data_IF_333588902564
#
_entry.id   IF_333588902564
#
_cell.length_a   1.000
_cell.length_b   1.000
_cell.length_c   1.000
_cell.angle_alpha   90.00
_cell.angle_beta   90.00
_cell.angle_gamma   90.00
#
_symmetry.space_group_name_H-M   'P 1'
#
loop_
_entity.id
_entity.type
_entity.pdbx_description
1 polymer ?
#
# COMPACT_ATOMS: atom_id res chain seq x y z
N UNK A 1 16.52 21.31 -7.21
CA UNK A 1 15.98 19.58 -7.41
C UNK A 1 15.70 19.08 -6.43
N UNK A 2 14.51 18.61 -6.24
CA UNK A 2 14.83 17.81 -5.09
C UNK A 2 15.28 16.12 -5.42
N UNK A 3 16.37 15.94 -4.68
CA UNK A 3 17.07 14.81 -4.81
C UNK A 3 16.13 13.46 -4.66
N UNK A 4 15.88 12.74 -5.20
CA UNK A 4 15.02 11.50 -6.25
C UNK A 4 15.49 10.34 -4.52
N UNK A 5 15.11 10.47 -3.20
CA UNK A 5 15.57 9.59 -2.17
C UNK A 5 15.25 8.41 -2.70
N UNK A 6 16.41 7.44 -2.97
CA UNK A 6 15.80 5.87 -3.09
C UNK A 6 14.84 5.14 -2.64
N UNK A 7 14.51 3.79 -3.05
CA UNK A 7 13.83 3.36 -2.28
C UNK A 7 14.43 2.42 -0.90
N UNK A 8 16.03 2.03 -1.08
CA UNK A 8 16.76 2.02 -0.59
C UNK A 8 17.04 2.37 0.91
N UNK A 9 17.24 4.12 0.38
CA UNK A 9 17.70 5.12 1.28
C UNK A 9 16.75 5.36 2.42
N UNK A 10 15.87 5.67 1.60
CA UNK A 10 14.51 5.76 2.79
C UNK A 10 14.19 4.82 3.95
N UNK A 11 14.08 3.26 3.39
CA UNK A 11 13.64 2.14 4.45
C UNK A 11 15.41 2.14 4.94
N UNK A 12 16.35 2.14 4.81
CA UNK A 12 17.78 2.67 5.18
C UNK A 12 18.15 3.39 6.43
N UNK A 13 17.55 4.52 6.37
CA UNK A 13 16.70 6.08 6.90
C UNK A 13 16.01 5.35 8.24
N UNK A 14 14.75 5.48 7.75
CA UNK A 14 13.43 4.88 8.64
C UNK A 14 13.98 3.56 9.48
N UNK A 15 14.53 2.36 9.48
CA UNK A 15 14.84 1.50 9.79
C UNK A 15 16.13 1.96 11.36
N UNK A 16 17.17 2.93 10.87
CA UNK A 16 17.87 3.51 11.27
C UNK A 16 17.71 3.94 12.73
N UNK A 17 16.69 5.20 12.62
CA UNK A 17 15.46 5.67 13.26
C UNK A 17 14.42 4.66 14.48
N UNK A 18 13.90 3.74 13.41
CA UNK A 18 13.61 2.57 14.65
C UNK A 18 14.31 1.93 15.48
N UNK A 19 15.53 1.73 15.26
CA UNK A 19 16.70 1.07 16.33
C UNK A 19 17.04 1.80 16.86
N UNK A 20 17.63 3.20 16.69
CA UNK A 20 17.47 4.27 17.59
C UNK A 20 16.80 4.55 18.89
N UNK A 21 15.60 4.85 18.54
CA UNK A 21 13.87 4.72 19.01
C UNK A 21 13.93 3.39 20.59
N UNK A 22 14.73 2.63 20.17
CA UNK A 22 15.25 1.40 20.91
C UNK A 22 16.44 1.46 21.81
N UNK A 23 17.28 2.35 21.35
CA UNK A 23 18.66 2.65 21.79
C UNK A 23 19.12 1.21 21.17
N UNK A 24 18.96 0.75 20.09
CA UNK A 24 19.62 -0.08 19.07
C UNK A 24 19.81 -1.25 19.80
N UNK A 25 18.77 -2.15 20.73
CA UNK A 25 18.77 -3.46 21.27
C UNK A 25 19.19 -4.51 20.38
N UNK A 26 19.99 -5.15 20.64
CA UNK A 26 20.70 -6.43 19.50
C UNK A 26 19.64 -7.08 19.15
N UNK A 27 19.89 -7.71 18.24
CA UNK A 27 18.82 -9.14 17.52
C UNK A 27 17.39 -8.28 16.81
N UNK A 28 17.30 -6.91 16.21
CA UNK A 28 16.36 -6.38 15.98
C UNK A 28 16.17 -5.77 14.67
N UNK A 29 17.67 -5.72 13.95
CA UNK A 29 17.73 -5.14 13.08
C UNK A 29 16.97 -5.56 11.90
N UNK A 30 16.53 -6.70 11.78
CA UNK A 30 15.53 -7.63 10.38
C UNK A 30 14.35 -6.71 10.84
N UNK A 31 13.77 -7.02 12.04
CA UNK A 31 12.16 -6.86 12.11
C UNK A 31 12.45 -5.23 11.71
N UNK A 32 13.35 -4.17 12.07
CA UNK A 32 13.32 -2.37 11.97
C UNK A 32 13.32 -2.43 10.35
N UNK A 33 14.22 -3.09 9.62
CA UNK A 33 14.39 -3.01 8.52
C UNK A 33 12.81 -3.32 7.89
N UNK A 34 12.51 -4.68 8.15
CA UNK A 34 10.77 -5.24 7.64
C UNK A 34 9.57 -3.66 8.12
N UNK A 35 9.73 -3.60 9.31
CA UNK A 35 8.58 -2.64 9.46
C UNK A 35 9.34 -1.29 9.04
N UNK A 36 9.95 -0.86 8.43
CA UNK A 36 10.66 0.21 7.58
C UNK A 36 10.09 -0.13 5.70
N UNK A 37 10.15 -0.71 5.86
CA UNK A 37 10.03 -1.18 4.63
C UNK A 37 7.96 -1.34 4.20
N UNK A 38 7.43 -1.24 5.39
CA UNK A 38 5.76 -1.76 5.49
C UNK A 38 5.53 -0.39 5.50
N UNK A 39 6.38 0.89 6.10
CA UNK A 39 6.19 2.04 6.21
C UNK A 39 6.14 2.60 4.98
N UNK A 40 7.25 2.74 3.96
CA UNK A 40 7.58 3.04 2.95
C UNK A 40 6.69 2.74 1.88
N UNK A 41 6.35 1.45 1.52
CA UNK A 41 4.68 0.42 1.38
C UNK A 41 3.84 1.20 1.16
N UNK A 42 3.24 1.45 2.90
CA UNK A 42 2.01 1.97 3.12
C UNK A 42 1.91 3.56 2.70
N UNK A 43 3.24 4.14 2.75
CA UNK A 43 3.35 5.75 2.18
C UNK A 43 2.93 5.79 0.88
N UNK A 44 3.70 4.51 -0.40
CA UNK A 44 3.26 5.07 -1.93
C UNK A 44 1.50 4.49 -2.22
N UNK A 45 1.20 3.58 -1.49
CA UNK A 45 -0.26 3.94 -1.34
C UNK A 45 -1.13 4.73 -1.19
N UNK A 46 -0.60 5.18 0.33
CA UNK A 46 -1.39 6.74 0.34
C UNK A 46 -1.09 7.81 -0.54
N UNK A 47 0.08 8.12 -0.82
CA UNK A 47 0.46 8.89 -2.19
C UNK A 47 -0.49 8.49 -3.14
N UNK A 48 -0.72 7.35 -3.74
CA UNK A 48 -1.27 6.93 -4.54
C UNK A 48 -2.57 7.51 -5.01
N UNK A 49 -3.67 7.02 -3.50
CA UNK A 49 -4.92 7.49 -3.19
C UNK A 49 -4.80 8.78 -3.64
N UNK A 50 -3.97 9.34 -2.70
CA UNK A 50 -4.38 11.03 -3.16
C UNK A 50 -4.18 11.99 -4.27
N UNK A 51 -3.45 11.18 -5.14
CA UNK A 51 -2.96 11.74 -6.53
C UNK A 51 -4.65 10.88 -7.26
N UNK A 52 -5.21 9.75 -7.13
CA UNK A 52 -5.95 9.87 -7.70
C UNK A 52 -7.09 10.03 -7.82
N UNK A 53 -7.31 10.72 -6.34
CA UNK A 53 -8.62 11.46 -6.42
C UNK A 53 -8.65 12.78 -6.90
N UNK A 54 -7.56 13.32 -7.23
CA UNK A 54 -7.23 14.50 -8.10
C UNK A 54 -7.73 14.16 -9.67
N UNK A 55 -7.10 12.83 -9.93
CA UNK A 55 -7.15 12.91 -11.65
C UNK A 55 -8.21 11.65 -11.95
N UNK A 56 -9.38 12.06 -11.01
CA UNK A 56 -10.61 11.53 -11.66
C UNK A 56 -10.82 9.57 -11.00
N UNK A 57 -9.99 9.22 -10.29
CA UNK A 57 -10.26 8.09 -9.91
C UNK A 57 -8.92 6.83 -10.38
N UNK A 58 -9.21 5.96 -9.47
CA UNK A 58 -8.01 4.88 -10.00
C UNK A 58 -8.36 3.89 -11.27
N UNK A 59 -7.18 4.43 -11.92
CA UNK A 59 -7.19 3.97 -13.40
C UNK A 59 -6.46 2.00 -13.46
N UNK A 60 -6.37 1.17 -14.23
CA UNK A 60 -5.97 -0.06 -14.12
C UNK A 60 -4.42 -0.26 -14.29
N UNK A 61 -4.01 1.27 -15.19
CA UNK A 61 -2.22 1.37 -15.62
C UNK A 61 -1.89 2.04 -14.18
N UNK A 62 -2.47 3.00 -13.50
CA UNK A 62 -1.81 3.51 -12.43
C UNK A 62 -2.05 2.50 -11.05
N UNK A 63 -3.10 1.33 -11.30
CA UNK A 63 -2.59 0.55 -10.15
C UNK A 63 -1.80 -0.74 -10.42
N UNK A 64 -1.70 -0.80 -11.83
CA UNK A 64 -0.41 -1.70 -12.13
C UNK A 64 0.89 -1.12 -11.92
N UNK A 65 1.08 -0.05 -12.23
CA UNK A 65 2.38 1.13 -11.58
C UNK A 65 2.53 0.47 -10.37
N UNK A 66 1.65 1.41 -9.27
CA UNK A 66 1.37 1.01 -7.69
C UNK A 66 1.84 -0.47 -7.58
N UNK A 67 1.13 -1.48 -8.29
CA UNK A 67 1.60 -2.63 -7.91
C UNK A 67 3.12 -3.32 -8.35
N UNK A 68 3.56 -2.59 -9.19
CA UNK A 68 4.91 -2.61 -9.49
C UNK A 68 5.66 -2.39 -8.34
N UNK A 69 5.42 -1.06 -7.69
CA UNK A 69 6.35 -0.29 -6.70
C UNK A 69 6.15 -0.98 -5.82
N UNK A 70 5.38 -1.74 -5.17
CA UNK A 70 5.01 -2.26 -3.79
C UNK A 70 5.95 -3.66 -3.98
N UNK A 71 6.20 -4.47 -5.21
CA UNK A 71 6.64 -5.57 -5.70
C UNK A 71 6.10 -6.65 -6.01
N UNK A 72 4.52 -6.41 -6.28
CA UNK A 72 3.55 -7.69 -7.30
C UNK A 72 4.41 -7.80 -8.27
N UNK A 73 4.49 -9.50 -8.43
CA UNK A 73 4.71 -10.11 -9.87
C UNK A 73 4.08 -9.55 -10.93
N UNK A 74 4.30 -9.42 -11.87
CA UNK A 74 3.79 -9.66 -13.21
C UNK A 74 2.36 -8.46 -12.67
N UNK A 75 2.32 -6.90 -12.48
CA UNK A 75 1.19 -6.55 -12.62
C UNK A 75 0.47 -6.45 -13.69
N UNK A 76 1.40 -6.18 -14.86
CA UNK A 76 1.06 -5.51 -16.11
C UNK A 76 -0.24 -6.82 -16.73
N UNK A 77 0.07 -8.05 -15.96
CA UNK A 77 -1.39 -9.34 -16.62
C UNK A 77 -2.09 -8.65 -16.27
N UNK A 78 -2.56 -8.34 -14.68
CA UNK A 78 -3.88 -8.22 -14.18
C UNK A 78 -4.70 -7.04 -14.73
N UNK A 79 -5.90 -7.62 -14.86
CA UNK A 79 -6.97 -6.14 -15.64
C UNK A 79 -8.21 -5.87 -15.48
N UNK A 80 -8.39 -6.58 -13.81
CA UNK A 80 -8.98 -6.12 -12.69
C UNK A 80 -8.60 -5.60 -11.77
N UNK A 81 -9.15 -4.12 -11.45
CA UNK A 81 -8.84 -3.07 -10.72
C UNK A 81 -9.26 -4.32 -9.26
N UNK A 82 -9.98 -4.96 -9.01
CA UNK A 82 -10.20 -5.80 -7.56
C UNK A 82 -9.12 -6.42 -7.35
N UNK A 83 -8.63 -7.17 -8.25
CA UNK A 83 -7.61 -8.24 -8.31
C UNK A 83 -6.10 -7.54 -8.32
N UNK A 84 -6.37 -6.71 -9.05
CA UNK A 84 -4.77 -5.67 -8.63
C UNK A 84 -4.98 -4.95 -7.15
N UNK A 85 -5.79 -4.32 -6.67
CA UNK A 85 -5.93 -3.66 -5.22
C UNK A 85 -5.66 -4.92 -4.53
N UNK A 86 -6.27 -5.83 -4.78
CA UNK A 86 -6.13 -7.27 -3.62
C UNK A 86 -4.34 -7.93 -3.37
N UNK A 87 -3.93 -7.89 -4.87
CA UNK A 87 -2.53 -8.32 -4.82
C UNK A 87 -1.58 -7.45 -4.41
N UNK A 88 -1.82 -5.49 -4.08
CA UNK A 88 -1.06 -4.76 -3.53
C UNK A 88 -1.23 -4.99 -2.26
N UNK A 89 -2.91 -5.34 -1.83
CA UNK A 89 -3.08 -5.75 -0.03
C UNK A 89 -2.05 -6.69 0.50
N UNK A 90 -2.17 -7.82 -0.36
CA UNK A 90 -1.04 -8.70 -0.12
C UNK A 90 0.35 -8.64 -0.18
N UNK A 91 0.63 -7.92 -1.44
CA UNK A 91 1.91 -7.32 -0.95
C UNK A 91 2.46 -6.17 -0.04
N UNK A 92 1.47 -5.88 1.05
CA UNK A 92 1.59 -4.71 1.92
C UNK A 92 1.45 -5.41 3.08
N UNK A 93 1.08 -6.99 3.49
CA UNK A 93 0.94 -7.66 4.60
C UNK A 93 -0.38 -7.40 5.51
N UNK A 94 -1.53 -6.91 4.56
CA UNK A 94 -2.55 -6.89 4.94
C UNK A 94 -3.67 -7.86 4.60
N UNK A 95 -4.84 -7.96 5.33
CA UNK A 95 -5.55 -8.91 4.49
C UNK A 95 -6.38 -8.04 3.11
N UNK A 96 -6.45 -9.20 2.50
CA UNK A 96 -6.32 -8.66 0.92
C UNK A 96 -8.56 -8.45 1.05
N UNK A 97 -8.73 -7.73 1.76
CA UNK A 97 -10.64 -7.69 1.95
C UNK A 97 -11.02 -6.68 1.32
N UNK A 98 -10.59 -5.84 0.22
CA UNK A 98 -11.20 -5.19 -0.82
C UNK A 98 -12.38 -6.32 -1.59
N UNK A 99 -13.63 -5.66 -1.20
CA UNK A 99 -14.26 -6.32 -2.13
C UNK A 99 -15.19 -7.49 -1.76
N UNK A 100 -14.54 -8.09 -0.48
CA UNK A 100 -14.41 -9.21 -0.26
C UNK A 100 -15.78 -9.76 1.04
N UNK A 101 -16.08 -8.46 2.12
CA UNK A 101 -16.95 -8.64 2.44
C UNK A 101 -18.17 -7.46 1.97
N UNK A 102 -19.55 -8.48 2.22
CA UNK A 102 -20.69 -7.94 1.50
C UNK A 102 -21.51 -7.15 2.58
N UNK A 103 -21.01 -6.96 4.25
CA UNK A 103 -22.09 -6.57 5.36
C UNK A 103 -21.98 -4.86 5.08
N UNK A 104 -20.90 -4.64 4.14
CA UNK A 104 -20.32 -3.06 4.34
C UNK A 104 -19.11 -2.66 4.83
N UNK A 105 -19.24 -3.48 6.02
CA UNK A 105 -18.17 -3.31 7.34
C UNK A 105 -16.62 -4.01 6.73
N UNK A 106 -15.73 -2.80 6.65
CA UNK A 106 -14.13 -2.88 6.80
C UNK A 106 -13.50 -3.46 8.26
N UNK A 107 -13.24 -4.49 8.50
CA UNK A 107 -12.61 -4.70 10.08
C UNK A 107 -11.45 -4.72 10.12
N UNK A 108 -10.56 -4.00 8.89
CA UNK A 108 -9.61 -4.00 8.74
C UNK A 108 -9.34 -2.47 9.48
N UNK A 109 -8.54 -2.32 10.44
CA UNK A 109 -8.61 -0.81 11.33
C UNK A 109 -7.47 0.42 10.64
N UNK A 110 -6.98 -0.34 9.64
CA UNK A 110 -6.15 0.52 9.14
C UNK A 110 -5.92 0.36 7.53
N UNK A 111 -7.24 0.65 7.23
CA UNK A 111 -7.36 0.14 5.90
C UNK A 111 -7.30 1.08 4.62
N UNK A 112 -6.11 1.47 3.84
CA UNK A 112 -6.55 2.45 2.93
C UNK A 112 -7.08 2.56 1.70
N UNK A 113 -7.70 1.45 1.65
CA UNK A 113 -8.70 1.41 0.53
C UNK A 113 -10.26 1.31 0.64
N UNK A 114 -10.39 1.58 2.30
CA UNK A 114 -11.65 1.59 2.75
C UNK A 114 -13.04 2.54 1.73
N UNK A 115 -11.98 4.01 1.65
CA UNK A 115 -13.29 5.07 1.10
C UNK A 115 -13.00 4.65 -0.37
N UNK A 116 -12.54 4.20 -1.19
CA UNK A 116 -12.79 3.57 -2.62
C UNK A 116 -13.67 2.26 -2.24
N UNK A 117 -13.64 0.98 -1.66
CA UNK A 117 -14.27 -0.02 -1.48
C UNK A 117 -15.54 0.50 -0.93
N UNK A 118 -16.06 1.33 -0.69
CA UNK A 118 -17.02 2.02 0.08
C UNK A 118 -17.83 2.77 -1.59
N UNK A 119 -16.88 3.68 -2.39
CA UNK A 119 -17.42 4.28 -3.06
C UNK A 119 -18.14 3.48 -4.48
N UNK A 120 -17.39 1.74 -4.11
CA UNK A 120 -17.85 0.67 -5.46
C UNK A 120 -19.08 -0.06 -4.76
N UNK A 121 -19.34 0.33 -4.27
CA UNK A 121 -20.62 -0.62 -3.79
C UNK A 121 -21.62 0.54 -3.59
N UNK A 122 -21.38 1.74 -3.97
CA UNK A 122 -22.30 2.46 -3.97
C UNK A 122 -23.22 2.31 -5.45
N UNK A 123 -22.29 2.21 -6.34
CA UNK A 123 -22.73 2.20 -7.85
C UNK A 123 -23.68 0.76 -8.01
N UNK A 124 -23.47 0.03 -7.55
CA UNK A 124 -24.14 -1.34 -7.28
C UNK A 124 -25.57 -1.50 -6.94
N UNK A 125 -25.99 0.13 -6.78
CA UNK A 125 -27.43 0.11 -6.12
C UNK A 125 -28.33 1.08 -6.52
N UNK A 126 -27.69 1.93 -6.96
CA UNK A 126 -28.32 2.02 -8.56
C UNK A 126 -28.90 1.96 -9.60
#
# INVERSE_FOLDING_TARGET
MVEKVTRHQWISEAAYYKAEARYFAPGRALDDWLAAENDYVKMQVALYLSMAEEDGGLTISGLQQLAKSVGVENPESINLKIELVQAIQNATHHRPCFRTDHDRTCHEVDCKWRAECHRLIAVWHR
#
